data_IF_848914547330
#
_entry.id   IF_848914547330
#
_cell.length_a   1.000
_cell.length_b   1.000
_cell.length_c   1.000
_cell.angle_alpha   90.00
_cell.angle_beta   90.00
_cell.angle_gamma   90.00
#
_symmetry.space_group_name_H-M   'P 1'
#
loop_
_entity.id
_entity.type
_entity.pdbx_description
1 polymer ?
#
# COMPACT_ATOMS: atom_id res chain seq x y z
N UNK A 1 -20.29 -41.62 2.20
CA UNK A 1 -19.42 -41.34 2.17
C UNK A 1 -19.04 -39.55 2.20
N UNK A 2 -18.11 -38.84 2.85
CA UNK A 2 -18.00 -37.40 2.44
C UNK A 2 -16.95 -36.97 1.15
N UNK A 3 -17.91 -35.91 0.35
CA UNK A 3 -17.51 -35.93 -1.29
C UNK A 3 -15.97 -34.81 -0.90
N UNK A 4 -15.20 -35.26 -0.87
CA UNK A 4 -13.50 -33.98 -0.66
C UNK A 4 -13.88 -33.28 -1.95
N UNK A 5 -14.26 -32.31 -1.84
CA UNK A 5 -14.13 -30.99 -2.53
C UNK A 5 -12.98 -30.46 -2.51
N UNK A 6 -11.97 -31.18 -3.55
CA UNK A 6 -10.54 -29.94 -3.98
C UNK A 6 -10.65 -28.64 -4.60
N UNK A 7 -10.81 -26.99 -4.16
CA UNK A 7 -10.83 -25.87 -4.60
C UNK A 7 -9.84 -25.96 -5.44
N UNK A 8 -9.88 -26.01 -7.02
CA UNK A 8 -9.30 -25.28 -7.64
C UNK A 8 -9.02 -23.30 -7.91
N UNK A 9 -8.26 -22.89 -7.43
CA UNK A 9 -8.19 -21.57 -7.85
C UNK A 9 -7.44 -21.18 -8.95
N UNK A 10 -8.07 -21.84 -10.35
CA UNK A 10 -7.90 -21.19 -11.12
C UNK A 10 -8.63 -19.51 -11.61
N UNK A 11 -7.17 -19.00 -11.95
CA UNK A 11 -7.39 -17.55 -12.24
C UNK A 11 -7.60 -16.68 -13.54
N UNK A 12 -8.82 -17.49 -13.79
CA UNK A 12 -9.55 -17.41 -14.68
C UNK A 12 -11.03 -16.72 -14.27
N UNK A 13 -11.33 -15.60 -14.61
CA UNK A 13 -13.07 -15.08 -14.84
C UNK A 13 -13.22 -15.22 -16.16
N UNK A 14 -14.27 -15.79 -16.82
CA UNK A 14 -15.12 -15.43 -17.96
C UNK A 14 -13.90 -16.01 -18.98
N UNK A 15 -12.84 -16.89 -18.80
CA UNK A 15 -11.61 -17.63 -19.78
C UNK A 15 -11.01 -15.61 -19.98
N UNK A 16 -10.66 -15.20 -19.37
CA UNK A 16 -10.11 -13.97 -19.75
C UNK A 16 -8.87 -14.49 -18.31
N UNK A 17 -7.96 -14.34 -18.42
CA UNK A 17 -6.60 -13.97 -17.99
C UNK A 17 -6.38 -12.91 -16.67
N UNK A 18 -6.87 -13.15 -15.89
CA UNK A 18 -7.00 -11.79 -14.94
C UNK A 18 -5.27 -11.88 -14.55
N UNK A 19 -4.74 -11.07 -14.05
CA UNK A 19 -3.06 -11.25 -13.50
C UNK A 19 -3.89 -10.89 -11.69
N UNK A 20 -3.77 -11.66 -10.89
CA UNK A 20 -3.49 -11.70 -9.67
C UNK A 20 -3.67 -10.22 -9.00
N UNK A 21 -4.04 -9.70 -8.19
CA UNK A 21 -3.95 -9.07 -7.36
C UNK A 21 -2.24 -9.01 -6.81
N UNK A 22 -2.14 -7.62 -7.12
CA UNK A 22 -1.09 -7.62 -6.43
C UNK A 22 0.37 -8.34 -7.17
N UNK A 23 0.09 -8.84 -8.60
CA UNK A 23 1.33 -9.31 -8.97
C UNK A 23 2.71 -8.69 -9.54
N UNK A 24 2.65 -7.39 -8.67
CA UNK A 24 3.98 -5.97 -8.75
C UNK A 24 4.91 -6.61 -7.61
N UNK A 25 6.20 -6.50 -7.69
CA UNK A 25 7.11 -6.17 -6.47
C UNK A 25 6.57 -5.21 -5.14
N UNK A 26 7.01 -5.25 -4.16
CA UNK A 26 6.70 -4.25 -2.35
C UNK A 26 7.43 -3.16 -3.39
N UNK A 27 8.68 -3.58 -3.96
CA UNK A 27 9.82 -2.57 -3.90
C UNK A 27 9.55 -1.80 -4.80
N UNK A 28 9.31 -2.08 -5.83
CA UNK A 28 9.34 -1.37 -7.33
C UNK A 28 7.53 -0.51 -6.89
N UNK A 29 6.75 -0.79 -6.29
CA UNK A 29 5.84 -0.39 -5.43
C UNK A 29 5.83 0.71 -4.95
N UNK A 30 6.73 0.72 -4.01
CA UNK A 30 6.91 1.22 -2.61
C UNK A 30 8.09 2.61 -3.62
N UNK A 31 8.97 2.37 -4.46
CA UNK A 31 9.80 3.37 -4.94
C UNK A 31 9.09 4.19 -5.91
N UNK A 32 8.02 3.92 -6.77
CA UNK A 32 6.80 4.44 -7.79
C UNK A 32 6.28 5.20 -6.81
N UNK A 33 5.61 4.98 -5.73
CA UNK A 33 5.09 6.02 -4.59
C UNK A 33 5.97 6.88 -3.82
N UNK A 34 6.88 6.77 -3.62
CA UNK A 34 8.18 7.76 -3.37
C UNK A 34 7.94 8.83 -4.15
N UNK A 35 8.44 8.50 -5.47
CA UNK A 35 8.84 8.93 -6.46
C UNK A 35 7.40 10.30 -6.58
N UNK A 36 6.85 9.80 -6.88
CA UNK A 36 4.79 10.31 -7.34
C UNK A 36 4.86 11.41 -5.95
N UNK A 37 5.43 11.03 -4.34
CA UNK A 37 5.26 11.87 -3.34
C UNK A 37 5.47 12.79 -3.73
N UNK A 38 7.41 12.62 -3.49
CA UNK A 38 8.01 13.31 -3.83
C UNK A 38 7.71 14.83 -5.03
N UNK A 39 6.91 14.20 -6.13
CA UNK A 39 6.42 15.07 -7.27
C UNK A 39 7.70 14.87 -8.61
N UNK A 40 8.46 14.08 -8.52
CA UNK A 40 9.65 13.60 -9.41
C UNK A 40 9.22 12.97 -10.52
N UNK A 41 8.02 12.12 -10.39
CA UNK A 41 7.27 11.50 -11.47
C UNK A 41 5.40 11.59 -11.68
N UNK A 42 5.13 11.45 -12.69
CA UNK A 42 3.53 11.66 -12.85
C UNK A 42 2.81 10.39 -12.70
N UNK A 43 1.68 10.04 -12.03
CA UNK A 43 1.18 8.72 -12.10
C UNK A 43 1.12 7.62 -13.03
N UNK A 44 0.58 8.39 -14.41
CA UNK A 44 0.65 7.49 -15.41
C UNK A 44 2.60 7.04 -15.85
N UNK A 45 3.35 8.21 -15.34
CA UNK A 45 4.78 7.67 -15.68
C UNK A 45 5.14 6.68 -14.86
N UNK A 46 4.91 7.00 -13.75
CA UNK A 46 5.40 5.93 -12.44
C UNK A 46 4.56 4.12 -13.18
N UNK A 47 3.18 4.53 -13.68
CA UNK A 47 2.46 3.05 -13.08
C UNK A 47 3.18 2.59 -14.80
N UNK A 48 3.41 3.27 -16.11
CA UNK A 48 4.39 2.71 -17.35
C UNK A 48 6.12 2.29 -16.78
N UNK A 49 6.19 2.88 -15.78
CA UNK A 49 7.44 2.68 -15.65
C UNK A 49 8.01 1.44 -14.99
N UNK A 50 6.90 1.25 -14.24
CA UNK A 50 7.05 -0.16 -12.59
C UNK A 50 6.11 -0.87 -12.96
N UNK A 51 4.91 -1.15 -14.09
CA UNK A 51 4.11 -1.73 -14.71
C UNK A 51 2.87 -2.26 -13.59
N UNK A 52 2.87 -1.18 -12.66
CA UNK A 52 1.96 -0.84 -11.43
C UNK A 52 0.32 -0.20 -11.83
N UNK A 53 -0.75 -0.74 -11.77
CA UNK A 53 -1.66 0.33 -11.85
C UNK A 53 -1.69 1.40 -11.49
N UNK A 54 -2.37 2.32 -12.17
CA UNK A 54 -2.05 3.57 -12.00
C UNK A 54 -3.15 3.97 -10.82
N UNK A 55 -4.52 3.17 -10.88
CA UNK A 55 -5.13 3.01 -9.37
C UNK A 55 -4.44 3.05 -8.23
N UNK A 56 -3.17 2.37 -8.45
CA UNK A 56 -2.92 1.42 -6.99
C UNK A 56 -1.53 2.52 -6.74
N UNK A 57 -1.05 3.00 -7.19
CA UNK A 57 -0.21 3.89 -7.07
C UNK A 57 -0.69 5.50 -6.57
N UNK A 58 -1.66 5.98 -7.05
CA UNK A 58 -2.75 7.19 -6.95
C UNK A 58 -3.19 6.94 -5.83
N UNK A 59 -3.71 5.81 -5.38
CA UNK A 59 -4.54 5.76 -3.66
C UNK A 59 -3.43 5.59 -2.78
N UNK A 60 -2.47 5.03 -2.75
CA UNK A 60 -1.19 5.34 -1.90
C UNK A 60 0.12 5.83 -1.72
N UNK A 61 -0.25 6.97 -3.15
CA UNK A 61 0.71 8.06 -2.84
C UNK A 61 -0.31 8.91 -1.90
N UNK A 62 -1.85 9.39 -2.49
CA UNK A 62 -2.47 10.22 -1.54
C UNK A 62 -3.13 9.65 -0.27
N UNK A 63 -2.48 8.29 0.35
CA UNK A 63 -3.16 8.15 1.68
C UNK A 63 -1.96 8.62 2.87
N UNK A 64 -2.63 9.42 3.58
CA UNK A 64 -1.45 9.79 4.58
C UNK A 64 -1.13 8.20 5.37
N UNK A 65 0.12 8.62 6.13
CA UNK A 65 0.67 7.31 6.66
C UNK A 65 0.02 7.12 8.05
N UNK A 66 -1.43 7.75 8.54
CA UNK A 66 -1.80 7.64 9.81
C UNK A 66 -2.13 6.52 9.79
N UNK A 67 -2.30 5.42 8.80
CA UNK A 67 -3.45 4.48 9.00
C UNK A 67 -2.29 3.32 8.93
N UNK A 68 -0.93 3.32 8.90
CA UNK A 68 -0.30 1.89 8.89
C UNK A 68 -0.64 1.27 10.01
N UNK A 69 -1.10 1.56 11.51
CA UNK A 69 -0.84 1.06 12.72
C UNK A 69 -2.24 0.87 12.87
N UNK A 70 -3.15 -0.18 12.89
CA UNK A 70 -4.44 -0.57 12.95
C UNK A 70 -4.47 -0.50 14.67
N UNK A 71 -5.46 0.45 15.02
CA UNK A 71 -5.70 0.55 16.30
C UNK A 71 -5.37 1.71 17.21
N UNK A 72 -4.47 2.71 16.19
CA UNK A 72 -4.27 3.83 16.89
C UNK A 72 -4.64 5.15 16.30
N UNK A 73 -5.74 5.77 16.69
CA UNK A 73 -6.06 7.35 16.44
C UNK A 73 -5.05 8.38 16.92
N UNK A 74 -4.05 8.03 15.82
CA UNK A 74 -3.23 9.46 16.10
C UNK A 74 -4.06 10.18 15.23
N UNK A 75 -3.69 11.38 16.61
CA UNK A 75 -3.75 13.13 16.63
C UNK A 75 -2.60 13.06 16.40
N UNK A 76 -1.57 13.02 16.79
CA UNK A 76 -0.28 12.96 16.88
C UNK A 76 0.71 12.45 16.10
N UNK A 77 1.69 12.54 15.70
CA UNK A 77 2.60 11.89 15.15
C UNK A 77 3.67 11.03 16.16
N UNK A 78 4.06 10.26 16.07
CA UNK A 78 5.10 9.50 16.92
C UNK A 78 6.43 10.59 17.24
N UNK A 79 7.04 11.43 16.54
CA UNK A 79 7.90 12.06 17.22
C UNK A 79 7.06 13.44 18.17
N UNK A 80 5.31 13.53 17.81
CA UNK A 80 5.12 14.67 18.73
C UNK A 80 4.66 13.98 19.78
N UNK A 81 4.13 12.81 19.74
CA UNK A 81 4.12 12.05 21.14
C UNK A 81 5.03 11.42 22.37
N UNK A 82 6.79 11.84 21.60
CA UNK A 82 7.57 11.44 22.14
C UNK A 82 8.18 12.95 22.90
N UNK A 83 7.46 13.90 22.26
CA UNK A 83 8.17 15.23 22.76
C UNK A 83 7.13 15.56 24.03
N UNK A 84 5.52 15.24 23.77
CA UNK A 84 4.93 15.09 25.28
C UNK A 84 5.39 14.21 26.47
N UNK A 85 5.66 13.12 25.83
CA UNK A 85 6.33 12.33 27.08
C UNK A 85 8.02 12.71 27.85
N UNK A 86 8.62 12.93 27.02
CA UNK A 86 9.94 13.62 27.79
C UNK A 86 9.78 14.55 28.31
N UNK A 87 8.68 15.57 28.14
CA UNK A 87 8.32 16.83 28.70
C UNK A 87 7.81 16.25 30.08
N UNK A 88 6.93 14.97 30.36
CA UNK A 88 6.50 14.60 31.66
C UNK A 88 7.55 14.07 32.11
N UNK A 89 8.69 13.83 31.94
CA UNK A 89 9.74 12.82 32.52
C UNK A 89 10.12 14.01 33.37
N UNK A 90 10.63 15.27 32.76
CA UNK A 90 11.62 16.57 33.51
C UNK A 90 10.61 17.21 34.55
N UNK A 91 9.84 16.72 35.32
CA UNK A 91 9.43 17.32 36.21
C UNK A 91 9.73 16.61 38.04
#
# INVERSE_FOLDING_TARGET
>A
MPRKYKRTYTNFRNGKSHKPYGSYSKENLNIAVELVRKGLMSIPGAAHKYRIPQSTIGRLARKPKIYENAGRPCIFTEDEEKIFLNHLDDK
#
